data_IF_571147810327
#
_entry.id   IF_571147810327
#
_cell.length_a   1.000
_cell.length_b   1.000
_cell.length_c   1.000
_cell.angle_alpha   90.00
_cell.angle_beta   90.00
_cell.angle_gamma   90.00
#
_symmetry.space_group_name_H-M   'P 1'
#
loop_
_entity.id
_entity.type
_entity.pdbx_description
1 polymer ?
#
# COMPACT_ATOMS: atom_id res chain seq x y z
N UNK A 1 24.84 -11.96 -13.52
CA UNK A 1 25.72 -10.84 -14.60
C UNK A 1 24.69 -9.25 -15.00
N UNK A 2 24.07 -9.43 -14.60
CA UNK A 2 22.58 -8.08 -14.54
C UNK A 2 21.85 -8.30 -15.99
N UNK A 3 21.90 -9.16 -15.88
CA UNK A 3 20.86 -9.99 -17.43
C UNK A 3 19.64 -9.49 -17.08
N UNK A 4 19.22 -9.16 -15.41
CA UNK A 4 18.29 -9.25 -15.07
C UNK A 4 17.53 -11.05 -14.92
N UNK A 5 17.92 -11.70 -15.15
CA UNK A 5 17.63 -13.31 -14.73
C UNK A 5 17.91 -13.70 -13.08
N UNK A 6 17.05 -14.15 -12.33
CA UNK A 6 17.89 -14.46 -11.26
C UNK A 6 18.44 -15.90 -11.42
N UNK A 7 20.08 -15.17 -10.53
CA UNK A 7 20.66 -16.80 -10.49
C UNK A 7 20.40 -17.73 -9.50
N UNK A 8 19.61 -17.34 -8.21
CA UNK A 8 19.26 -18.49 -7.06
C UNK A 8 18.34 -17.89 -6.94
N UNK A 9 17.77 -18.98 -6.41
CA UNK A 9 16.44 -18.97 -4.95
C UNK A 9 16.28 -19.82 -4.10
N UNK A 10 16.26 -19.30 -3.18
CA UNK A 10 16.27 -19.69 -1.88
C UNK A 10 14.39 -19.47 -1.48
N UNK A 11 14.15 -20.20 -0.20
CA UNK A 11 13.08 -19.94 0.70
C UNK A 11 13.79 -19.46 2.18
N UNK A 12 13.76 -17.68 1.85
CA UNK A 12 14.19 -17.02 2.67
C UNK A 12 13.92 -17.05 3.86
N UNK A 13 12.33 -17.36 4.02
CA UNK A 13 11.88 -17.30 5.36
C UNK A 13 10.79 -18.43 5.53
N UNK A 14 10.52 -19.03 6.05
CA UNK A 14 9.33 -19.90 5.98
C UNK A 14 8.75 -20.05 7.45
N UNK A 15 7.54 -20.96 7.92
CA UNK A 15 6.31 -20.91 9.13
C UNK A 15 5.80 -19.35 9.23
N UNK A 16 5.30 -18.58 8.34
CA UNK A 16 5.08 -17.35 8.20
C UNK A 16 3.83 -17.31 8.39
N UNK A 17 2.68 -15.80 9.21
CA UNK A 17 1.13 -16.20 9.21
C UNK A 17 0.93 -14.89 8.29
N UNK A 18 0.94 -15.77 6.39
CA UNK A 18 0.52 -14.73 5.24
C UNK A 18 1.05 -13.04 5.80
N UNK A 19 2.61 -13.35 5.28
CA UNK A 19 3.31 -12.17 5.13
C UNK A 19 3.46 -11.31 3.85
N UNK A 20 3.21 -9.98 4.00
CA UNK A 20 2.99 -8.62 3.13
C UNK A 20 4.30 -7.96 3.22
N UNK A 21 4.51 -6.87 4.58
CA UNK A 21 5.13 -6.18 4.00
C UNK A 21 6.85 -6.76 4.61
N UNK A 22 7.56 -6.15 4.02
CA UNK A 22 9.10 -6.81 4.35
C UNK A 22 10.19 -5.26 4.19
N UNK A 23 10.45 -5.20 5.36
CA UNK A 23 11.82 -3.79 5.56
C UNK A 23 13.55 -4.65 6.20
N UNK A 24 14.40 -3.79 5.28
CA UNK A 24 15.54 -4.49 5.81
C UNK A 24 15.90 -2.82 6.65
N UNK A 25 16.17 -2.90 8.12
CA UNK A 25 16.70 -1.72 8.71
C UNK A 25 17.65 -2.20 10.14
N UNK A 26 18.98 -1.37 10.08
CA UNK A 26 20.46 -1.36 11.06
C UNK A 26 20.77 -2.87 11.56
N UNK A 27 20.59 -3.54 10.60
CA UNK A 27 21.27 -4.55 10.47
C UNK A 27 20.31 -5.82 11.32
N UNK A 28 18.66 -5.39 10.56
CA UNK A 28 17.54 -6.64 11.37
C UNK A 28 16.06 -6.77 10.15
N UNK A 29 15.95 -7.58 9.88
CA UNK A 29 15.01 -7.89 9.12
C UNK A 29 13.32 -7.94 9.30
N UNK A 30 12.24 -6.56 8.94
CA UNK A 30 11.23 -7.12 9.59
C UNK A 30 10.16 -7.59 8.21
N UNK A 31 9.21 -8.30 9.15
CA UNK A 31 8.03 -9.08 8.43
C UNK A 31 6.37 -8.56 8.86
N UNK A 32 5.85 -8.36 8.18
CA UNK A 32 4.51 -8.12 8.73
C UNK A 32 3.87 -9.50 8.24
N UNK A 33 3.20 -9.78 9.46
CA UNK A 33 2.30 -11.00 9.30
C UNK A 33 1.22 -10.35 9.72
N UNK A 34 0.06 -11.08 8.93
CA UNK A 34 -1.60 -10.57 9.38
C UNK A 34 -1.64 -10.69 10.95
N UNK A 35 -1.11 -11.52 11.90
CA UNK A 35 -0.94 -11.05 13.33
C UNK A 35 0.02 -10.46 13.91
N UNK A 36 1.04 -10.06 13.30
CA UNK A 36 2.37 -9.48 13.94
C UNK A 36 3.32 -8.66 13.37
N UNK A 37 4.44 -8.29 13.89
CA UNK A 37 5.43 -7.24 13.46
C UNK A 37 6.38 -8.30 13.87
N UNK A 38 6.85 -9.01 12.93
CA UNK A 38 8.19 -9.81 13.67
C UNK A 38 9.35 -9.13 13.19
N UNK A 39 10.43 -9.34 13.85
CA UNK A 39 11.84 -8.93 13.44
C UNK A 39 13.15 -10.26 13.87
N UNK A 40 13.59 -10.17 12.90
CA UNK A 40 15.13 -11.00 12.87
C UNK A 40 16.54 -10.26 12.40
N UNK A 41 17.41 -11.12 13.61
CA UNK A 41 18.85 -10.60 13.28
C UNK A 41 18.96 -10.71 11.92
N UNK A 42 19.83 -9.95 10.66
CA UNK A 42 20.06 -9.98 9.56
C UNK A 42 20.95 -9.10 9.14
N UNK A 43 22.16 -9.90 8.14
CA UNK A 43 22.83 -9.49 8.11
C UNK A 43 23.07 -9.46 6.34
N UNK A 44 23.66 -8.69 5.04
CA UNK A 44 23.25 -8.55 4.05
C UNK A 44 24.01 -9.24 3.39
N UNK A 45 23.49 -10.37 2.30
CA UNK A 45 23.86 -11.05 1.96
C UNK A 45 23.47 -12.44 2.14
N UNK A 46 23.13 -12.45 3.52
CA UNK A 46 21.66 -13.53 4.28
C UNK A 46 20.94 -14.05 3.11
N UNK A 47 21.04 -15.25 2.79
CA UNK A 47 19.99 -16.17 1.87
C UNK A 47 18.88 -16.64 2.51
N UNK A 48 18.78 -17.02 3.85
CA UNK A 48 17.82 -17.32 4.82
C UNK A 48 17.76 -16.77 6.20
N UNK A 49 16.54 -16.86 6.75
CA UNK A 49 16.72 -15.68 8.19
C UNK A 49 16.51 -16.87 8.73
N UNK A 50 17.66 -16.92 10.13
CA UNK A 50 17.66 -18.00 11.00
C UNK A 50 16.29 -17.71 12.16
N UNK A 51 15.84 -18.68 12.71
CA UNK A 51 14.63 -18.60 13.90
C UNK A 51 13.16 -18.25 13.27
N UNK A 52 12.59 -18.08 14.68
CA UNK A 52 11.23 -17.71 14.04
C UNK A 52 10.79 -16.25 14.03
N UNK A 53 11.69 -15.52 14.47
CA UNK A 53 11.79 -13.81 14.70
C UNK A 53 10.98 -13.39 15.96
N UNK A 54 11.53 -12.81 16.37
CA UNK A 54 10.86 -12.08 17.65
C UNK A 54 9.59 -10.74 17.51
N UNK A 55 8.66 -11.28 17.85
CA UNK A 55 7.27 -10.70 17.73
C UNK A 55 7.19 -9.14 18.44
N UNK A 56 7.62 -7.96 17.70
CA UNK A 56 7.98 -7.07 18.02
C UNK A 56 6.45 -6.37 18.72
N UNK A 57 5.42 -6.25 17.42
CA UNK A 57 4.75 -6.09 17.75
C UNK A 57 2.82 -6.96 17.54
N UNK A 58 2.01 -6.86 18.29
CA UNK A 58 0.84 -7.72 18.37
C UNK A 58 -0.14 -6.97 17.00
N UNK A 59 -0.88 -7.23 15.88
CA UNK A 59 -1.33 -6.35 14.94
C UNK A 59 -2.96 -7.19 14.89
N UNK A 60 -3.99 -6.60 14.93
CA UNK A 60 -5.17 -6.95 14.73
C UNK A 60 -5.50 -7.72 13.97
N UNK A 61 -5.93 -8.82 14.17
CA UNK A 61 -6.46 -10.64 13.17
C UNK A 61 -7.38 -10.89 13.49
N UNK A 62 -8.36 -10.49 14.11
CA UNK A 62 -10.14 -11.05 14.71
C UNK A 62 -10.91 -10.91 13.56
N UNK A 63 -11.33 -12.06 13.49
CA UNK A 63 -12.34 -13.01 12.61
C UNK A 63 -13.63 -11.57 12.65
N UNK A 64 -14.23 -11.24 11.41
CA UNK A 64 -13.43 -11.26 10.04
C UNK A 64 -12.46 -10.45 9.78
N UNK A 65 -11.24 -11.12 9.29
CA UNK A 65 -10.37 -10.30 8.82
C UNK A 65 -10.07 -10.17 7.29
N UNK A 66 -11.04 -9.17 7.03
CA UNK A 66 -10.73 -8.78 5.39
C UNK A 66 -9.33 -8.29 4.76
N UNK A 67 -8.80 -7.78 5.57
CA UNK A 67 -7.55 -6.63 5.10
C UNK A 67 -6.61 -7.15 6.19
N UNK A 68 -5.96 -8.61 5.65
CA UNK A 68 -5.43 -9.09 6.51
C UNK A 68 -3.75 -8.60 6.22
N UNK A 69 -3.12 -7.90 4.96
CA UNK A 69 -1.97 -7.57 4.83
C UNK A 69 -1.47 -6.25 5.89
N UNK A 70 -0.13 -6.20 6.26
CA UNK A 70 0.68 -5.55 7.25
C UNK A 70 1.97 -5.04 6.33
N UNK A 71 1.93 -3.79 5.94
CA UNK A 71 2.93 -2.94 4.82
C UNK A 71 3.28 -2.27 6.22
N UNK A 72 5.22 -2.16 6.12
CA UNK A 72 5.95 -1.47 7.27
C UNK A 72 7.35 -0.91 6.23
N UNK A 73 7.09 0.82 6.51
CA UNK A 73 8.38 1.61 6.19
C UNK A 73 8.94 2.52 7.37
N UNK A 74 10.00 2.05 7.10
CA UNK A 74 10.56 3.54 8.04
C UNK A 74 10.58 4.84 7.87
N UNK A 75 10.90 5.54 8.82
CA UNK A 75 11.00 6.92 8.34
C UNK A 75 12.60 7.08 8.16
N UNK A 76 12.76 8.59 7.54
CA UNK A 76 13.66 8.88 7.33
C UNK A 76 15.30 8.28 7.57
N UNK A 77 15.13 8.82 8.65
CA UNK A 77 16.30 8.42 10.10
C UNK A 77 16.03 7.27 10.38
N UNK A 78 15.25 6.54 10.52
CA UNK A 78 15.21 5.32 10.62
C UNK A 78 14.49 4.91 12.05
N UNK A 79 14.38 6.37 12.86
CA UNK A 79 13.78 6.26 14.36
C UNK A 79 12.78 5.67 14.36
N UNK A 80 11.53 5.36 13.63
CA UNK A 80 10.32 5.28 13.53
C UNK A 80 9.74 4.27 12.36
N UNK A 81 8.71 3.80 12.64
CA UNK A 81 8.39 2.35 11.91
C UNK A 81 6.52 3.17 11.63
N UNK A 82 6.40 2.46 10.47
CA UNK A 82 5.12 3.01 10.01
C UNK A 82 4.67 1.98 9.43
N UNK A 83 3.03 0.96 10.06
CA UNK A 83 2.50 0.16 9.41
C UNK A 83 1.09 0.11 9.01
N UNK A 84 1.02 -0.90 7.93
CA UNK A 84 -0.34 0.11 7.64
C UNK A 84 -1.54 -1.44 8.03
N UNK A 85 -2.32 -1.18 8.32
CA UNK A 85 -3.47 -1.88 9.39
C UNK A 85 -4.62 -1.49 8.41
N UNK A 86 -5.03 -2.26 7.36
CA UNK A 86 -6.73 -2.50 6.82
C UNK A 86 -8.02 -2.83 7.79
N UNK A 87 -9.00 -2.27 7.63
CA UNK A 87 -10.09 -2.51 8.33
C UNK A 87 -10.88 -3.91 8.50
N UNK A 88 -11.42 -4.52 9.19
CA UNK A 88 -11.77 -5.67 9.20
C UNK A 88 -12.95 -5.82 8.36
N UNK A 89 -13.48 -5.12 7.88
CA UNK A 89 -15.14 -5.05 7.23
C UNK A 89 -14.92 -4.35 5.79
N UNK A 90 -16.38 -4.12 5.15
CA UNK A 90 -15.99 -3.15 4.49
C UNK A 90 -16.78 -2.37 4.51
N UNK A 91 -17.54 -1.90 5.20
CA UNK A 91 -18.00 -0.54 6.09
C UNK A 91 -18.57 -0.36 7.51
N UNK A 92 -17.67 -1.38 8.35
CA UNK A 92 -17.81 -1.62 9.65
C UNK A 92 -18.64 -1.87 10.15
N UNK A 93 -19.32 -3.60 9.48
CA UNK A 93 -21.05 -4.31 9.91
C UNK A 93 -20.64 -4.49 10.87
N UNK A 94 -19.29 -5.16 11.33
CA UNK A 94 -19.55 -5.58 12.83
C UNK A 94 -19.56 -4.66 13.94
N UNK A 95 -20.19 -3.40 13.72
CA UNK A 95 -19.33 -2.36 14.99
C UNK A 95 -17.84 -1.43 14.82
N UNK A 96 -18.12 -0.28 15.07
CA UNK A 96 -16.85 0.55 14.98
C UNK A 96 -16.12 0.16 15.83
N UNK A 97 -16.26 -0.49 17.00
CA UNK A 97 -15.38 -1.45 17.98
C UNK A 97 -14.52 -2.56 17.53
N UNK A 98 -15.06 -3.30 17.06
CA UNK A 98 -14.26 -4.03 15.83
C UNK A 98 -12.79 -3.79 15.11
N UNK A 99 -12.98 -2.12 14.90
CA UNK A 99 -12.07 -1.53 14.07
C UNK A 99 -11.03 -0.54 14.72
N UNK A 100 -11.09 -0.99 16.69
CA UNK A 100 -10.04 -0.13 17.00
C UNK A 100 -8.25 -1.06 16.52
N UNK A 101 -7.71 0.15 16.12
CA UNK A 101 -6.33 0.19 15.65
C UNK A 101 -6.36 -0.59 14.39
N UNK A 102 -7.50 -0.51 13.79
CA UNK A 102 -7.46 -0.76 12.01
C UNK A 102 -7.95 0.10 11.25
N UNK A 103 -7.77 0.03 9.67
CA UNK A 103 -8.31 1.54 9.37
C UNK A 103 -7.12 2.79 9.18
N UNK A 104 -6.23 2.42 9.65
CA UNK A 104 -5.42 3.04 9.54
C UNK A 104 -3.79 2.52 9.34
N UNK A 105 -2.50 4.02 9.51
CA UNK A 105 -1.57 3.91 10.25
C UNK A 105 -1.01 3.80 11.34
N UNK A 106 -0.34 2.88 11.83
CA UNK A 106 0.25 2.67 12.91
C UNK A 106 2.17 3.49 12.81
N UNK A 107 2.33 4.50 14.00
CA UNK A 107 3.73 4.75 14.22
C UNK A 107 4.53 4.08 15.42
N UNK A 108 5.04 3.16 15.11
CA UNK A 108 5.72 2.81 16.47
C UNK A 108 7.51 2.82 16.58
N UNK A 109 8.49 2.33 17.52
CA UNK A 109 9.76 2.60 17.38
C UNK A 109 10.08 1.19 17.14
N UNK A 110 11.58 1.00 16.48
CA UNK A 110 11.52 -0.19 15.51
C UNK A 110 12.08 -1.51 16.36
N UNK A 111 11.84 -1.16 17.96
CA UNK A 111 11.63 -2.30 18.41
C UNK A 111 10.05 -2.45 19.20
N UNK A 112 9.20 -2.41 18.63
CA UNK A 112 7.59 -2.32 19.04
C UNK A 112 7.04 -1.17 20.01
N UNK A 113 7.86 -0.51 20.78
CA UNK A 113 7.22 0.31 21.33
C UNK A 113 6.73 1.54 21.05
N UNK A 114 6.46 2.08 21.99
CA UNK A 114 5.53 4.03 21.36
C UNK A 114 4.81 3.81 20.25
N UNK A 115 4.09 2.75 20.63
CA UNK A 115 3.06 2.35 19.57
C UNK A 115 1.71 3.61 19.29
N UNK A 116 1.80 4.48 18.65
CA UNK A 116 0.33 5.59 18.26
C UNK A 116 -0.37 5.35 16.70
N UNK A 117 -1.53 5.85 16.70
CA UNK A 117 -2.03 5.67 15.25
C UNK A 117 -1.79 7.30 14.84
N UNK A 118 -0.87 6.63 13.72
CA UNK A 118 -0.49 8.32 13.19
C UNK A 118 -1.43 8.85 12.46
N UNK A 119 -2.12 8.18 11.40
CA UNK A 119 -4.00 8.57 11.00
C UNK A 119 -4.44 7.13 10.84
N UNK A 120 -6.26 7.61 10.84
CA UNK A 120 -6.73 6.63 10.59
C UNK A 120 -8.42 7.11 9.91
N UNK A 121 -9.24 6.20 10.05
CA UNK A 121 -10.31 6.43 8.76
C UNK A 121 -9.60 6.06 7.33
N UNK A 122 -8.26 5.54 6.93
CA UNK A 122 -8.19 4.97 5.88
C UNK A 122 -8.31 3.87 5.38
N UNK A 123 -9.26 3.10 5.42
CA UNK A 123 -10.21 1.60 4.73
C UNK A 123 -8.82 0.83 4.96
N UNK A 124 -7.98 0.76 4.12
CA UNK A 124 -6.94 -0.22 3.19
C UNK A 124 -6.09 0.12 3.29
N UNK A 125 -4.71 1.03 3.88
CA UNK A 125 -3.77 2.23 3.34
C UNK A 125 -2.23 1.31 3.29
N UNK A 126 -2.65 0.03 2.14
CA UNK A 126 -1.65 -0.83 1.25
C UNK A 126 0.12 -0.31 1.34
N UNK A 127 0.08 0.55 0.00
CA UNK A 127 0.99 0.99 -0.10
C UNK A 127 1.73 2.45 0.69
N UNK A 128 2.49 2.72 1.35
CA UNK A 128 3.39 3.94 1.50
C UNK A 128 4.45 4.42 1.40
N UNK A 129 4.91 5.34 1.20
CA UNK A 129 6.12 6.14 0.62
C UNK A 129 6.24 7.48 0.95
N UNK A 130 7.30 8.03 1.42
CA UNK A 130 7.65 9.41 1.60
C UNK A 130 8.31 10.08 0.03
N UNK A 131 7.35 11.08 0.18
CA UNK A 131 7.91 12.08 -0.91
C UNK A 131 9.43 12.46 -0.79
N UNK A 132 10.34 12.49 -1.88
CA UNK A 132 11.48 12.85 -1.72
C UNK A 132 11.74 14.24 -1.91
N UNK A 133 12.42 14.55 -0.88
CA UNK A 133 12.89 16.46 -0.49
C UNK A 133 12.19 16.76 0.69
N UNK A 134 11.13 15.76 1.09
CA UNK A 134 10.09 16.19 2.30
C UNK A 134 10.32 15.31 3.41
N UNK A 135 9.00 15.59 4.21
CA UNK A 135 8.77 15.00 5.85
C UNK A 135 7.19 14.01 5.58
N UNK A 136 6.82 14.19 3.90
CA UNK A 136 5.56 14.06 4.23
C UNK A 136 5.40 12.42 3.73
N UNK A 137 4.29 11.64 3.84
CA UNK A 137 4.12 10.74 4.07
C UNK A 137 3.07 10.73 3.19
N UNK A 138 2.58 9.38 2.16
CA UNK A 138 1.91 9.26 0.97
C UNK A 138 1.47 7.87 0.58
N UNK A 139 0.15 7.63 1.16
CA UNK A 139 -0.35 6.31 0.81
C UNK A 139 -1.27 6.15 0.01
N UNK A 140 -1.28 4.95 -0.57
CA UNK A 140 -2.94 4.11 -1.69
C UNK A 140 -3.75 3.51 -0.82
N UNK A 141 -4.84 3.85 -0.59
CA UNK A 141 -6.05 2.99 -0.03
C UNK A 141 -7.09 2.94 -0.86
N UNK A 142 -7.17 1.48 -0.44
CA UNK A 142 -8.66 0.59 -1.27
C UNK A 142 -9.95 0.99 -0.60
N UNK A 143 -10.73 1.93 -1.12
CA UNK A 143 -12.06 2.13 -0.65
C UNK A 143 -13.02 1.37 -0.73
N UNK A 144 -14.14 1.20 -0.33
CA UNK A 144 -15.24 0.52 0.13
C UNK A 144 -16.27 -0.39 -1.55
N UNK A 145 -16.12 -1.50 -1.26
CA UNK A 145 -16.93 -2.04 -2.00
C UNK A 145 -18.65 -1.75 -2.07
N UNK A 146 -19.12 -2.57 -2.80
CA UNK A 146 -20.52 -2.42 -3.15
C UNK A 146 -21.40 -1.40 -2.88
N UNK A 147 -21.48 -0.01 -3.20
CA UNK A 147 -21.77 1.37 -3.82
C UNK A 147 -22.00 1.19 -5.55
N UNK A 148 -22.18 0.57 -6.26
CA UNK A 148 -21.75 0.77 -7.95
C UNK A 148 -20.31 0.81 -8.55
N UNK A 149 -20.34 0.67 -9.56
CA UNK A 149 -19.41 0.81 -10.31
C UNK A 149 -18.16 1.84 -10.03
N UNK A 150 -18.62 3.21 -10.16
CA UNK A 150 -17.85 4.16 -10.59
C UNK A 150 -17.59 4.99 -9.52
N UNK A 151 -18.07 4.22 -7.77
CA UNK A 151 -18.16 4.92 -6.92
C UNK A 151 -17.68 3.48 -5.94
N UNK A 152 -16.78 3.88 -5.11
CA UNK A 152 -15.80 5.09 -4.12
C UNK A 152 -14.66 5.06 -5.10
N UNK A 153 -13.47 5.98 -5.50
CA UNK A 153 -12.40 6.11 -6.10
C UNK A 153 -11.93 5.79 -5.01
N UNK A 154 -11.10 4.51 -5.32
CA UNK A 154 -9.60 4.25 -4.64
C UNK A 154 -8.71 5.60 -4.51
N UNK A 155 -7.94 5.58 -3.57
CA UNK A 155 -7.25 7.40 -3.60
C UNK A 155 -5.48 6.89 -3.54
N UNK A 156 -4.69 7.71 -3.78
CA UNK A 156 -3.60 8.36 -3.56
C UNK A 156 -3.17 9.43 -3.05
N UNK A 157 -3.05 9.76 -1.41
CA UNK A 157 -3.20 10.95 -0.54
C UNK A 157 -1.53 11.01 0.35
N UNK A 158 -1.58 12.18 0.67
CA UNK A 158 -0.47 12.70 1.57
C UNK A 158 -0.95 12.14 2.90
N UNK A 159 -0.55 12.01 3.32
CA UNK A 159 -1.14 11.61 5.35
C UNK A 159 -0.56 12.50 6.02
N UNK A 160 -1.70 13.41 6.54
CA UNK A 160 -1.62 14.36 7.69
C UNK A 160 -1.51 13.52 8.95
N UNK A 161 -0.58 13.46 9.92
CA UNK A 161 -0.41 13.23 11.26
C UNK A 161 -1.44 13.68 12.24
N UNK A 162 -2.84 12.56 13.01
CA UNK A 162 -3.66 12.67 13.87
C UNK A 162 -4.81 12.89 12.62
N UNK A 163 -4.69 12.42 11.22
CA UNK A 163 -5.62 12.70 10.41
C UNK A 163 -6.58 11.70 10.11
N UNK A 164 -8.43 12.60 9.80
CA UNK A 164 -8.95 10.96 9.76
C UNK A 164 -9.23 11.65 8.18
N UNK A 165 -9.55 10.23 7.31
CA UNK A 165 -10.07 10.12 6.17
C UNK A 165 -11.08 9.26 5.94
N UNK A 166 -12.27 9.38 6.79
CA UNK A 166 -13.64 9.52 6.89
C UNK A 166 -14.10 7.86 6.83
N UNK A 167 -13.38 7.05 6.39
CA UNK A 167 -13.67 5.87 7.37
C UNK A 167 -14.30 5.39 8.15
N UNK A 168 -15.25 4.87 8.59
CA UNK A 168 -15.96 4.15 7.87
C UNK A 168 -17.95 5.62 7.61
N UNK A 169 -17.30 6.67 7.93
CA UNK A 169 -18.39 7.28 8.39
C UNK A 169 -18.65 8.24 6.82
N UNK A 170 -17.60 8.80 6.19
CA UNK A 170 -17.50 9.36 4.90
C UNK A 170 -16.37 8.81 3.73
N UNK A 171 -17.07 9.20 2.73
CA UNK A 171 -16.08 8.59 1.46
C UNK A 171 -15.76 9.79 0.85
N UNK A 172 -14.36 10.01 0.44
CA UNK A 172 -13.95 10.75 -0.45
C UNK A 172 -13.65 12.25 0.07
N UNK A 173 -13.81 12.85 0.98
CA UNK A 173 -14.59 13.91 1.78
C UNK A 173 -15.61 13.79 2.74
N UNK A 174 -16.18 15.14 2.53
CA UNK A 174 -17.00 15.16 3.75
C UNK A 174 -19.10 14.09 3.07
N UNK A 175 -18.87 13.06 2.22
CA UNK A 175 -20.01 12.77 1.90
C UNK A 175 -20.34 11.49 2.81
N UNK A 176 -21.15 11.89 3.58
CA UNK A 176 -21.52 10.63 4.80
C UNK A 176 -22.10 9.51 3.68
N UNK A 177 -21.53 8.26 4.25
CA UNK A 177 -21.85 7.33 3.93
C UNK A 177 -23.63 6.54 4.33
N UNK A 178 -24.62 6.04 3.30
CA UNK A 178 -25.56 6.14 3.68
C UNK A 178 -26.09 4.41 4.35
N UNK A 179 -24.88 3.68 4.04
CA UNK A 179 -24.87 2.57 4.54
C UNK A 179 -24.13 2.41 6.02
N UNK A 180 -23.64 3.95 6.87
CA UNK A 180 -23.82 4.04 8.17
C UNK A 180 -25.21 4.50 8.95
N UNK A 181 -26.23 4.77 8.58
CA UNK A 181 -27.90 5.31 8.74
C UNK A 181 -27.71 5.06 10.15
N UNK A 182 -27.25 3.89 10.73
CA UNK A 182 -27.97 3.88 11.88
C UNK A 182 -26.85 3.76 12.88
N UNK A 183 -25.66 3.94 12.71
CA UNK A 183 -24.05 4.17 13.63
C UNK A 183 -23.12 6.11 12.65
N UNK A 184 -24.03 6.79 12.09
CA UNK A 184 -23.45 7.77 11.67
C UNK A 184 -23.19 8.47 12.41
N UNK A 185 -22.02 9.08 12.30
CA UNK A 185 -21.34 10.31 13.35
C UNK A 185 -20.61 11.65 12.17
N UNK A 186 -21.98 12.44 12.20
CA UNK A 186 -21.78 13.58 11.13
C UNK A 186 -20.84 14.55 12.00
N UNK A 187 -19.99 14.04 12.81
CA UNK A 187 -18.59 15.06 13.55
C UNK A 187 -17.31 14.69 12.58
N UNK A 188 -17.51 13.17 12.85
CA UNK A 188 -16.36 12.73 11.92
C UNK A 188 -16.43 13.04 10.28
N UNK A 189 -17.80 12.85 10.08
CA UNK A 189 -17.93 13.37 8.65
C UNK A 189 -17.50 14.94 8.02
N UNK A 190 -17.69 15.56 9.08
CA UNK A 190 -17.23 17.11 9.21
C UNK A 190 -15.73 16.66 9.24
N UNK A 191 -14.95 16.25 10.02
CA UNK A 191 -13.42 15.87 9.68
C UNK A 191 -12.54 15.74 9.39
N UNK A 192 -13.51 14.59 7.87
CA UNK A 192 -12.64 14.02 6.95
C UNK A 192 -12.20 15.07 6.05
N UNK A 193 -10.80 14.57 6.01
CA UNK A 193 -9.84 15.14 5.21
C UNK A 193 -10.06 14.46 3.34
N UNK A 194 -10.50 15.42 2.87
CA UNK A 194 -10.95 15.50 0.94
C UNK A 194 -9.33 14.39 0.60
N UNK A 195 -8.98 13.15 0.18
CA UNK A 195 -8.14 12.43 -0.82
C UNK A 195 -7.26 13.45 -1.73
N UNK A 196 -6.24 13.43 -1.92
CA UNK A 196 -5.30 14.15 -3.00
C UNK A 196 -5.70 13.89 -4.42
N UNK A 197 -5.45 12.58 -4.69
CA UNK A 197 -5.14 11.63 -5.89
C UNK A 197 -6.75 10.71 -6.45
N UNK A 198 -7.58 11.02 -6.81
CA UNK A 198 -8.51 9.56 -7.49
C UNK A 198 -7.73 8.83 -7.84
N UNK A 199 -7.36 7.31 -8.01
CA UNK A 199 -7.14 6.57 -8.88
C UNK A 199 -7.67 5.73 -9.60
N UNK A 200 -9.25 6.20 -9.66
CA UNK A 200 -10.30 5.07 -9.98
C UNK A 200 -10.97 4.20 -9.23
N UNK A 201 -12.29 3.53 -9.33
CA UNK A 201 -13.00 2.93 -8.35
C UNK A 201 -12.34 1.13 -8.81
N UNK A 202 -12.12 0.97 -7.63
CA UNK A 202 -11.86 -0.57 -7.41
C UNK A 202 -10.70 -1.24 -8.05
N UNK A 203 -9.90 -0.21 -8.36
CA UNK A 203 -8.33 -0.04 -8.84
C UNK A 203 -7.37 -1.47 -8.14
N UNK A 204 -8.09 -1.37 -6.59
CA UNK A 204 -6.60 -2.22 -5.75
C UNK A 204 -5.31 -1.55 -5.87
N UNK A 205 -5.37 -0.46 -5.05
CA UNK A 205 -3.80 0.04 -5.16
C UNK A 205 -3.11 -0.04 -4.28
N UNK A 206 -1.94 -1.08 -4.68
CA UNK A 206 -1.24 -1.75 -3.03
C UNK A 206 0.13 -0.98 -3.03
N UNK A 207 0.61 -1.10 -3.89
CA UNK A 207 2.51 -0.33 -3.93
C UNK A 207 2.71 1.07 -4.06
N UNK A 208 3.79 1.91 -3.97
CA UNK A 208 4.37 3.03 -3.96
C UNK A 208 5.65 3.27 -3.99
N UNK A 209 6.15 3.79 -5.59
CA UNK A 209 7.34 4.34 -4.78
C UNK A 209 7.88 5.45 -5.58
N UNK A 210 8.80 6.34 -5.59
CA UNK A 210 9.14 7.88 -5.98
C UNK A 210 10.13 6.97 -7.02
N UNK A 211 10.31 8.19 -8.20
CA UNK A 211 11.78 7.94 -8.82
C UNK A 211 11.63 9.06 -8.67
N UNK A 212 13.38 8.50 -8.14
CA UNK A 212 14.17 9.53 -7.95
C UNK A 212 16.08 9.41 -8.94
N UNK A 213 15.65 8.50 -9.50
CA UNK A 213 16.47 8.12 -10.78
C UNK A 213 16.60 8.63 -12.14
N UNK A 214 17.25 8.58 -12.92
CA UNK A 214 17.58 9.06 -13.77
C UNK A 214 17.53 8.39 -15.42
N UNK A 215 17.41 7.14 -14.84
CA UNK A 215 17.14 6.44 -16.28
C UNK A 215 15.90 6.18 -17.16
N UNK A 216 14.61 6.63 -16.67
CA UNK A 216 13.75 6.88 -17.30
C UNK A 216 13.71 8.16 -18.10
N UNK A 217 12.97 8.29 -18.90
CA UNK A 217 12.43 9.86 -19.34
C UNK A 217 12.07 10.56 -18.16
N UNK A 218 12.57 11.97 -18.39
CA UNK A 218 12.32 13.66 -17.80
C UNK A 218 11.18 13.38 -17.43
N UNK A 219 10.02 13.39 -17.93
CA UNK A 219 8.76 13.29 -17.67
C UNK A 219 8.46 12.22 -16.30
N UNK A 220 9.22 11.35 -15.96
CA UNK A 220 8.82 10.16 -15.18
C UNK A 220 9.65 10.65 -13.84
N UNK A 221 10.44 11.75 -13.85
CA UNK A 221 11.55 12.01 -12.40
C UNK A 221 11.00 12.85 -11.67
N UNK A 222 11.16 12.34 -10.31
CA UNK A 222 10.49 13.22 -9.17
C UNK A 222 9.10 12.84 -8.98
N UNK A 223 8.30 12.05 -9.88
CA UNK A 223 6.94 11.72 -9.75
C UNK A 223 6.77 10.17 -8.60
N UNK A 224 5.74 9.47 -8.46
CA UNK A 224 4.96 8.13 -7.84
C UNK A 224 4.46 7.70 -8.98
N UNK A 225 5.02 6.23 -8.65
CA UNK A 225 4.30 5.02 -9.43
C UNK A 225 3.56 4.52 -8.39
N UNK A 226 2.56 4.10 -9.00
CA UNK A 226 1.58 3.17 -7.78
C UNK A 226 0.89 1.84 -8.55
N UNK A 227 1.01 0.46 -7.96
CA UNK A 227 0.39 -0.10 -8.86
C UNK A 227 -0.78 -0.82 -8.74
N UNK A 228 -2.07 -1.03 -9.38
CA UNK A 228 -3.39 -1.07 -9.21
C UNK A 228 -3.47 -2.76 -9.55
N UNK A 229 -3.74 -3.53 -8.66
CA UNK A 229 -3.94 -4.93 -8.43
C UNK A 229 -5.11 -5.30 -9.41
N UNK A 230 -5.80 -4.88 -9.58
CA UNK A 230 -7.09 -4.52 -10.11
C UNK A 230 -8.68 -5.49 -9.27
N UNK A 231 -9.54 -4.64 -10.30
CA UNK A 231 -11.06 -4.98 -9.64
C UNK A 231 -11.18 -6.57 -9.85
N UNK A 232 -12.31 -7.05 -8.37
CA UNK A 232 -13.06 -7.68 -8.33
C UNK A 232 -14.23 -7.58 -8.58
N UNK A 233 -15.02 -6.42 -7.68
CA UNK A 233 -16.20 -6.22 -7.83
C UNK A 233 -16.02 -4.31 -8.62
N UNK A 234 -16.51 -4.96 -9.75
CA UNK A 234 -17.36 -3.91 -11.52
C UNK A 234 -17.52 -4.95 -12.15
N UNK A 235 -18.76 -4.32 -13.09
CA UNK A 235 -19.17 -5.30 -14.21
C UNK A 235 -17.89 -5.07 -15.56
N UNK A 236 -16.74 -3.82 -15.59
CA UNK A 236 -15.78 -3.84 -16.31
C UNK A 236 -14.47 -4.25 -15.42
N UNK A 237 -13.44 -4.37 -15.78
CA UNK A 237 -12.17 -4.35 -15.47
C UNK A 237 -11.48 -2.99 -14.85
N UNK A 238 -11.05 -2.67 -13.82
CA UNK A 238 -10.27 -1.35 -13.73
C UNK A 238 -8.67 -1.83 -12.45
N UNK A 239 -8.30 -0.93 -13.28
CA UNK A 239 -6.64 -1.19 -12.52
C UNK A 239 -6.02 -1.93 -13.52
N UNK A 240 -5.57 -3.24 -12.57
CA UNK A 240 -4.46 -4.41 -14.09
C UNK A 240 -3.27 -3.40 -14.04
N UNK A 241 -2.88 -2.66 -13.72
CA UNK A 241 -1.58 -1.48 -14.16
C UNK A 241 -0.67 -0.82 -13.15
N UNK A 242 0.27 -0.31 -13.33
CA UNK A 242 1.15 0.72 -13.07
C UNK A 242 0.68 1.86 -13.81
N UNK A 243 1.08 2.95 -12.82
CA UNK A 243 0.14 4.68 -13.01
C UNK A 243 1.29 4.93 -12.53
N UNK A 244 1.54 6.37 -13.26
CA UNK A 244 2.67 7.28 -12.63
C UNK A 244 1.44 8.53 -12.07
N UNK A 245 2.27 9.14 -11.00
CA UNK A 245 1.56 10.44 -10.68
C UNK A 245 2.84 11.58 -11.25
N UNK A 246 2.46 12.36 -11.63
CA UNK A 246 3.46 13.45 -12.20
C UNK A 246 3.65 15.10 -10.77
N UNK A 247 4.81 14.93 -10.56
CA UNK A 247 4.73 15.72 -8.87
C UNK A 247 5.68 16.95 -9.43
N UNK A 248 5.37 17.73 -8.91
CA UNK A 248 6.36 19.35 -8.96
C UNK A 248 6.03 20.11 -7.64
N UNK A 249 7.05 20.73 -6.89
CA UNK A 249 7.33 21.17 -5.40
C UNK A 249 6.82 20.10 -4.34
N UNK A 250 7.03 18.69 -4.55
CA UNK A 250 6.59 18.08 -3.71
C UNK A 250 4.97 17.17 -3.63
N UNK A 251 4.19 18.11 -4.52
CA UNK A 251 2.57 17.69 -4.33
C UNK A 251 2.85 17.14 -5.77
N UNK A 252 1.08 16.53 -5.98
CA UNK A 252 0.95 16.06 -7.51
C UNK A 252 0.64 17.33 -8.28
N UNK A 253 0.69 17.39 -9.81
CA UNK A 253 1.12 18.27 -10.45
C UNK A 253 0.37 17.82 -11.78
N UNK A 254 -0.48 17.11 -11.88
CA UNK A 254 -1.24 16.49 -13.17
C UNK A 254 -2.02 15.25 -12.64
N UNK A 255 -3.08 14.75 -13.66
CA UNK A 255 -3.83 13.54 -13.42
C UNK A 255 -2.97 12.26 -13.79
N UNK A 256 -3.21 11.11 -13.17
CA UNK A 256 -2.19 9.88 -13.74
C UNK A 256 -2.64 9.80 -14.37
N UNK A 257 -1.27 9.22 -15.30
CA UNK A 257 -0.98 8.36 -16.50
C UNK A 257 -0.74 6.91 -16.58
N UNK A 258 -1.50 6.02 -17.55
CA UNK A 258 -0.97 4.85 -17.64
C UNK A 258 0.98 4.68 -17.98
N UNK A 259 1.53 3.78 -17.23
CA UNK A 259 3.03 3.68 -17.32
C UNK A 259 3.16 2.61 -17.68
N UNK A 260 2.48 1.07 -16.79
CA UNK A 260 2.82 -0.18 -17.43
C UNK A 260 1.82 -1.30 -17.41
N UNK A 261 1.34 -1.31 -18.73
CA UNK A 261 -0.67 -1.86 -19.09
C UNK A 261 -0.08 -3.35 -19.67
N UNK A 262 -0.98 -4.01 -20.24
CA UNK A 262 -1.50 -5.35 -20.73
C UNK A 262 -1.25 -6.43 -19.74
N UNK A 263 -1.87 -6.76 -19.07
CA UNK A 263 -1.89 -7.27 -17.79
C UNK A 263 -3.61 -7.90 -17.91
N UNK A 264 -4.39 -7.39 -18.74
CA UNK A 264 -5.47 -7.70 -19.16
C UNK A 264 -5.43 -8.39 -20.88
N UNK A 265 -5.98 -9.56 -20.74
CA UNK A 265 -5.86 -10.03 -21.82
C UNK A 265 -6.24 -9.57 -23.61
N UNK A 266 -7.30 -9.70 -22.99
CA UNK A 266 -8.41 -8.23 -24.23
C UNK A 266 -9.04 -7.29 -23.36
N UNK A 267 -9.30 -6.13 -23.75
CA UNK A 267 -10.57 -5.03 -23.29
C UNK A 267 -12.34 -5.55 -23.78
N UNK A 268 -12.29 -5.56 -22.09
CA UNK A 268 -14.12 -6.48 -22.07
C UNK A 268 -13.82 -7.80 -21.53
N UNK A 269 -12.94 -8.53 -21.79
CA UNK A 269 -12.88 -9.95 -21.17
C UNK A 269 -12.27 -9.73 -19.73
N UNK A 270 -13.30 -10.75 -18.81
CA UNK A 270 -11.82 -11.39 -17.52
C UNK A 270 -10.92 -11.87 -17.50
N UNK A 271 -10.14 -12.35 -18.53
CA UNK A 271 -9.38 -12.85 -18.56
C UNK A 271 -7.74 -11.76 -18.30
N UNK A 272 -7.17 -12.28 -17.41
CA UNK A 272 -6.06 -11.63 -16.62
C UNK A 272 -4.61 -12.22 -16.12
N UNK A 273 -3.72 -11.44 -17.14
CA UNK A 273 -2.56 -12.20 -17.44
C UNK A 273 -1.16 -11.76 -16.26
N UNK A 274 -1.76 -11.00 -15.51
CA UNK A 274 -1.24 -10.39 -13.48
C UNK A 274 -1.42 -9.37 -13.08
N UNK A 275 -1.51 -9.32 -11.90
CA UNK A 275 -2.01 -8.17 -11.05
C UNK A 275 -0.45 -7.54 -10.24
N UNK A 276 -0.29 -5.93 -10.52
CA UNK A 276 0.90 -5.67 -9.72
C UNK A 276 0.96 -5.84 -8.64
N UNK A 277 1.46 -5.77 -7.56
CA UNK A 277 1.51 -5.85 -6.33
C UNK A 277 3.05 -4.53 -5.54
N UNK A 278 4.04 -5.61 -5.25
CA UNK A 278 5.01 -4.25 -4.47
C UNK A 278 5.63 -3.82 -6.08
N UNK A 279 6.52 -2.65 -5.93
CA UNK A 279 7.28 -1.53 -6.33
C UNK A 279 8.26 -1.41 -5.99
N UNK A 280 9.52 -1.31 -6.87
CA UNK A 280 10.66 -0.67 -5.73
C UNK A 280 11.39 -0.51 -7.42
N UNK A 281 12.28 1.07 -6.87
CA UNK A 281 13.94 1.36 -7.77
C UNK A 281 14.94 0.83 -7.72
N UNK A 282 15.80 -0.01 -8.17
CA UNK A 282 16.70 -0.55 -8.48
C UNK A 282 18.13 0.38 -8.34
N UNK A 283 19.55 0.77 -7.81
CA UNK A 283 20.48 1.57 -8.28
C UNK A 283 20.68 2.21 -9.58
N UNK A 284 20.52 1.19 -10.40
CA UNK A 284 21.00 1.34 -12.00
C UNK A 284 19.65 2.02 -12.46
N UNK A 285 18.59 2.39 -11.96
CA UNK A 285 17.27 3.01 -12.14
C UNK A 285 15.93 2.27 -12.88
N UNK A 286 16.09 0.78 -12.98
CA UNK A 286 15.51 -0.11 -13.39
C UNK A 286 14.15 -0.15 -12.10
N UNK A 287 13.66 -0.80 -12.71
CA UNK A 287 12.50 -0.99 -11.79
C UNK A 287 11.72 -2.30 -11.55
N UNK A 288 11.31 -2.89 -10.39
CA UNK A 288 10.93 -4.24 -9.41
C UNK A 288 9.47 -3.86 -9.66
N UNK A 289 8.80 -4.76 -10.00
CA UNK A 289 7.18 -4.97 -9.62
C UNK A 289 7.02 -6.16 -9.54
N UNK A 290 6.26 -6.92 -8.68
CA UNK A 290 6.02 -7.77 -8.02
C UNK A 290 4.50 -8.25 -8.85
N UNK A 291 4.06 -9.64 -9.28
CA UNK A 291 2.66 -9.85 -9.55
C UNK A 291 2.61 -11.71 -9.05
N UNK A 292 1.59 -11.43 -7.79
CA UNK A 292 1.16 -12.50 -7.15
C UNK A 292 0.42 -13.49 -7.74
N UNK A 293 -0.35 -13.01 -9.17
CA UNK A 293 -1.72 -13.82 -9.64
C UNK A 293 -0.48 -14.87 -10.59
N UNK A 294 0.21 -14.22 -11.50
CA UNK A 294 1.80 -15.09 -11.96
C UNK A 294 2.54 -15.75 -11.73
N UNK A 295 2.72 -15.17 -10.18
CA UNK A 295 4.10 -15.49 -10.01
C UNK A 295 5.50 -15.05 -10.51
N UNK A 296 5.17 -13.37 -10.71
CA UNK A 296 6.23 -12.74 -11.72
C UNK A 296 6.91 -11.63 -11.05
N UNK A 297 8.22 -11.38 -11.27
CA UNK A 297 9.13 -10.43 -11.05
C UNK A 297 9.38 -9.64 -12.06
N UNK A 298 8.50 -8.73 -12.91
CA UNK A 298 8.78 -7.78 -13.73
C UNK A 298 9.86 -6.80 -13.77
N UNK A 299 10.73 -6.91 -14.37
CA UNK A 299 12.04 -5.91 -14.45
C UNK A 299 11.66 -4.82 -15.64
N UNK A 300 11.39 -3.84 -15.17
CA UNK A 300 11.06 -2.43 -16.53
C UNK A 300 12.21 -1.75 -16.20
N UNK A 301 13.28 -1.46 -17.49
CA UNK A 301 14.36 -0.23 -17.78
C UNK A 301 14.41 0.20 -18.76
N UNK A 302 14.52 1.48 -18.59
CA UNK A 302 14.86 2.02 -20.50
C UNK A 302 15.72 1.47 -21.33
N UNK A 303 15.20 1.39 -22.47
CA UNK A 303 16.40 0.46 -23.95
C UNK A 303 17.59 1.66 -23.45
N UNK A 304 18.35 0.87 -23.42
CA UNK A 304 19.64 1.38 -23.64
C UNK A 304 19.94 1.92 -25.14
#
# INVERSE_FOLDING_TARGET
DKDGIAEQRFIFAQDLNQPFGMLIQDGHFYIGNTNALLRFEYTVGDTILKGTGKIILALPDTKPNRHWTKNIIPNKDGSKLYVAVGSSSNVAENGVNNEVRRACILEINPDGTGEKIYASGLRNPVGMAWAPGTNILWTAVNERDEIGDDLVPDYFTSVERDGFYGWPFAYFGENPDPRMKDNQNMVMVKKTIKPDVPVGSHTASLGITFYEKKAFPAKYQNGAFVTQHGSWNRSQLSGYKVIFVPFSGGKPSGAPEDFLTGFVAEPGKNDVYGRPVGITVLDDGSMLITDDTSNTIWRVASKS
#
